data_IF_341855226470
#
_entry.id   IF_341855226470
#
_cell.length_a   1.000
_cell.length_b   1.000
_cell.length_c   1.000
_cell.angle_alpha   90.00
_cell.angle_beta   90.00
_cell.angle_gamma   90.00
#
_symmetry.space_group_name_H-M   'P 1'
#
loop_
_entity.id
_entity.type
_entity.pdbx_description
1 polymer ?
#
# COMPACT_ATOMS: atom_id res chain seq x y z
N UNK A 1 -25.88 28.30 54.91
CA UNK A 1 -26.13 28.90 54.02
C UNK A 1 -24.72 29.16 52.73
N UNK A 2 -23.73 28.95 53.21
CA UNK A 2 -22.41 28.70 52.68
C UNK A 2 -22.29 27.67 51.50
N UNK A 3 -22.51 26.81 52.47
CA UNK A 3 -22.71 25.30 51.35
C UNK A 3 -23.92 25.32 50.33
N UNK A 4 -25.24 25.96 50.28
CA UNK A 4 -25.73 25.94 49.14
C UNK A 4 -25.19 27.13 48.02
N UNK A 5 -24.64 28.09 48.71
CA UNK A 5 -23.65 28.83 47.52
C UNK A 5 -22.47 28.12 47.28
N UNK A 6 -21.71 27.54 47.92
CA UNK A 6 -21.26 26.52 47.41
C UNK A 6 -20.92 25.27 46.27
N UNK A 7 -22.24 24.83 46.50
CA UNK A 7 -23.09 24.21 45.46
C UNK A 7 -23.37 24.62 44.35
N UNK A 8 -23.54 25.62 44.41
CA UNK A 8 -24.23 26.33 42.90
C UNK A 8 -23.21 27.47 42.21
N UNK A 9 -21.96 27.34 42.84
CA UNK A 9 -20.77 27.41 42.42
C UNK A 9 -19.80 26.38 41.75
N UNK A 10 -20.07 25.24 42.53
CA UNK A 10 -19.84 23.82 41.91
C UNK A 10 -20.49 23.56 40.52
N UNK A 11 -21.58 23.70 40.60
CA UNK A 11 -22.68 23.42 39.32
C UNK A 11 -21.84 24.02 38.26
N UNK A 12 -21.64 25.30 38.56
CA UNK A 12 -21.37 26.20 37.85
C UNK A 12 -19.99 25.74 36.80
N UNK A 13 -19.11 25.78 37.61
CA UNK A 13 -17.57 25.00 37.34
C UNK A 13 -17.84 23.91 36.54
N UNK A 14 -18.74 23.37 36.95
CA UNK A 14 -18.74 21.88 36.40
C UNK A 14 -19.51 21.64 34.88
N UNK A 15 -20.13 23.05 34.94
CA UNK A 15 -21.15 23.06 33.64
C UNK A 15 -19.52 23.91 32.43
N UNK A 16 -19.00 24.74 33.17
CA UNK A 16 -17.95 25.06 32.56
C UNK A 16 -16.85 24.44 31.81
N UNK A 17 -16.39 23.56 32.75
CA UNK A 17 -15.28 22.50 32.46
C UNK A 17 -16.23 21.45 31.83
N UNK A 18 -17.58 20.67 31.82
CA UNK A 18 -18.01 19.52 30.80
C UNK A 18 -17.45 19.70 29.57
N UNK A 19 -17.90 20.49 28.40
CA UNK A 19 -17.58 20.55 27.83
C UNK A 19 -16.28 20.55 27.19
N UNK A 20 -15.27 21.18 27.79
CA UNK A 20 -13.81 21.37 27.34
C UNK A 20 -13.18 19.87 27.77
N UNK A 21 -13.82 18.72 28.96
CA UNK A 21 -13.29 17.53 29.62
C UNK A 21 -13.91 16.50 28.45
N UNK A 22 -15.51 17.12 27.80
CA UNK A 22 -15.73 16.18 26.84
C UNK A 22 -15.14 16.34 25.53
N UNK A 23 -14.79 17.34 25.10
CA UNK A 23 -14.51 17.41 23.58
C UNK A 23 -12.94 16.98 23.70
N UNK A 24 -12.21 16.89 24.71
CA UNK A 24 -11.12 16.20 24.93
C UNK A 24 -10.63 14.58 24.77
N UNK A 25 -11.85 14.20 25.63
CA UNK A 25 -12.36 12.79 25.55
C UNK A 25 -12.30 12.20 24.28
N UNK A 26 -13.14 13.10 23.19
CA UNK A 26 -14.08 13.30 21.97
C UNK A 26 -12.44 13.34 21.09
N UNK A 27 -11.53 14.29 21.08
CA UNK A 27 -10.28 14.40 20.39
C UNK A 27 -9.65 13.09 20.44
N UNK A 28 -9.01 12.67 21.57
CA UNK A 28 -8.50 11.50 21.88
C UNK A 28 -8.74 10.46 21.20
N UNK A 29 -10.29 10.35 21.52
CA UNK A 29 -10.90 9.21 20.70
C UNK A 29 -10.94 9.24 19.48
N UNK A 30 -10.76 10.27 18.93
CA UNK A 30 -11.07 10.16 17.17
C UNK A 30 -9.80 10.18 16.45
N UNK A 31 -8.85 10.34 17.12
CA UNK A 31 -7.66 10.46 16.62
C UNK A 31 -6.98 9.04 16.86
N UNK A 32 -7.49 8.31 18.08
CA UNK A 32 -6.83 7.20 18.21
C UNK A 32 -7.66 5.83 17.09
N UNK A 33 -8.91 6.27 17.08
CA UNK A 33 -9.82 5.68 15.88
C UNK A 33 -9.09 6.02 14.29
N UNK A 34 -8.80 7.12 14.36
CA UNK A 34 -8.04 7.91 12.72
C UNK A 34 -6.86 6.76 12.92
N UNK A 35 -6.07 7.05 13.77
CA UNK A 35 -4.72 6.19 13.89
C UNK A 35 -4.73 4.79 13.01
N UNK A 36 -5.62 4.46 14.08
CA UNK A 36 -5.92 3.04 13.66
C UNK A 36 -6.50 2.70 12.33
N UNK A 37 -7.28 3.42 11.95
CA UNK A 37 -8.23 3.01 10.64
C UNK A 37 -6.89 3.27 9.31
N UNK A 38 -5.85 4.29 9.73
CA UNK A 38 -4.86 4.85 8.50
C UNK A 38 -3.84 3.31 8.66
N UNK A 39 -3.90 2.60 9.67
CA UNK A 39 -2.96 1.35 9.59
C UNK A 39 -3.18 0.68 8.94
N UNK A 40 -4.56 0.12 9.30
CA UNK A 40 -5.61 -0.92 8.77
C UNK A 40 -5.27 -0.85 7.58
N UNK A 41 -5.61 0.53 7.11
CA UNK A 41 -5.42 0.54 5.03
C UNK A 41 -4.13 0.52 4.77
N UNK A 42 -2.92 1.13 5.15
CA UNK A 42 -1.59 0.61 4.39
C UNK A 42 -1.00 -0.79 4.91
N UNK A 43 -1.85 -1.37 5.61
CA UNK A 43 -1.62 -2.68 6.42
C UNK A 43 -1.99 -3.70 4.72
N UNK A 44 -3.57 -3.38 4.56
CA UNK A 44 -4.11 -3.94 3.43
C UNK A 44 -3.57 -3.84 2.26
N UNK A 45 -2.98 -2.36 1.91
CA UNK A 45 -1.99 -1.81 1.09
C UNK A 45 -1.09 -2.84 0.80
N UNK A 46 -0.33 -3.00 1.45
CA UNK A 46 0.95 -3.58 1.56
C UNK A 46 1.02 -4.98 1.13
N UNK A 47 -0.09 -5.58 1.30
CA UNK A 47 -0.42 -6.73 0.45
C UNK A 47 -1.19 -6.95 -0.52
N UNK A 48 -1.83 -5.59 -0.95
CA UNK A 48 -1.87 -5.52 -2.38
C UNK A 48 -1.42 -5.21 -3.72
N UNK A 49 -0.45 -4.39 -2.51
CA UNK A 49 0.87 -3.65 -3.63
C UNK A 49 2.18 -5.11 -3.89
N UNK A 50 2.70 -6.19 -2.45
CA UNK A 50 2.75 -7.02 -2.66
C UNK A 50 2.73 -8.36 -3.77
N UNK A 51 1.10 -8.46 -4.23
CA UNK A 51 0.52 -9.08 -4.88
C UNK A 51 0.52 -8.40 -6.72
N UNK A 52 1.05 -7.21 -6.06
CA UNK A 52 0.70 -6.04 -8.05
C UNK A 52 2.39 -6.40 -8.27
N UNK A 53 3.42 -6.30 -7.64
CA UNK A 53 4.59 -6.66 -7.64
C UNK A 53 4.82 -8.28 -8.21
N UNK A 54 3.80 -9.38 -7.28
CA UNK A 54 4.23 -10.78 -7.93
C UNK A 54 3.74 -11.18 -9.35
N UNK A 55 2.33 -9.95 -9.83
CA UNK A 55 1.72 -10.52 -10.85
C UNK A 55 2.69 -9.95 -12.16
N UNK A 56 2.81 -8.34 -11.74
CA UNK A 56 4.10 -7.80 -12.97
C UNK A 56 5.92 -8.74 -13.21
N UNK A 57 6.09 -9.17 -11.96
CA UNK A 57 6.79 -9.83 -12.32
C UNK A 57 6.90 -11.54 -12.67
N UNK A 58 5.70 -12.15 -12.07
CA UNK A 58 4.97 -13.49 -12.92
C UNK A 58 5.33 -13.22 -14.95
N UNK A 59 4.41 -12.11 -14.84
CA UNK A 59 4.39 -11.62 -15.88
C UNK A 59 4.90 -11.72 -17.06
N UNK A 60 6.58 -10.63 -16.43
CA UNK A 60 7.29 -10.48 -17.37
C UNK A 60 8.46 -11.91 -17.17
N UNK A 61 8.03 -12.95 -16.43
CA UNK A 61 9.50 -14.02 -16.16
C UNK A 61 10.20 -13.47 -15.44
N UNK A 62 10.10 -12.82 -14.60
CA UNK A 62 11.55 -12.23 -13.94
C UNK A 62 10.99 -12.36 -12.43
N UNK A 63 10.71 -13.25 -12.36
CA UNK A 63 10.37 -13.52 -10.63
C UNK A 63 12.56 -14.62 -10.14
N UNK A 64 12.65 -14.36 -8.83
CA UNK A 64 13.76 -14.65 -8.44
C UNK A 64 13.32 -15.28 -7.05
N UNK A 65 13.74 -16.25 -6.32
CA UNK A 65 13.79 -17.22 -5.25
C UNK A 65 13.78 -15.32 -4.50
N UNK A 66 14.67 -14.53 -4.33
CA UNK A 66 14.72 -13.90 -3.18
C UNK A 66 13.46 -12.93 -3.03
N UNK A 67 12.77 -12.64 -4.51
CA UNK A 67 11.34 -11.91 -4.86
C UNK A 67 10.33 -12.47 -4.51
N UNK A 68 10.41 -14.00 -4.54
CA UNK A 68 9.06 -15.00 -4.04
C UNK A 68 8.93 -14.49 -2.77
N UNK A 69 10.39 -14.98 -1.93
CA UNK A 69 10.26 -14.80 -0.15
C UNK A 69 9.95 -13.16 0.16
N UNK A 70 10.17 -12.27 -0.23
CA UNK A 70 9.75 -11.26 -0.27
C UNK A 70 8.22 -10.96 -0.31
N UNK A 71 7.70 -11.23 -1.26
CA UNK A 71 6.46 -10.84 -1.07
C UNK A 71 5.88 -12.11 -0.66
N UNK A 72 6.37 -13.70 0.31
CA UNK A 72 5.85 -14.59 1.01
C UNK A 72 5.98 -13.62 2.79
N UNK A 73 7.15 -13.17 3.17
CA UNK A 73 7.34 -12.45 3.70
C UNK A 73 6.04 -11.30 4.27
N UNK A 74 5.73 -10.58 3.41
CA UNK A 74 4.62 -10.02 3.28
C UNK A 74 3.26 -10.33 3.42
N UNK A 75 2.80 -11.58 3.18
CA UNK A 75 1.36 -12.43 3.46
C UNK A 75 1.66 -13.24 4.69
N UNK A 76 2.64 -13.60 5.18
CA UNK A 76 2.43 -13.59 6.37
C UNK A 76 2.52 -12.76 7.67
N UNK A 77 2.66 -11.59 7.32
CA UNK A 77 2.21 -10.57 8.80
C UNK A 77 0.57 -10.65 8.35
N UNK A 78 -0.14 -10.96 7.26
CA UNK A 78 -1.72 -10.77 7.78
C UNK A 78 -2.11 -11.81 8.21
N UNK A 79 -2.53 -12.42 9.59
CA UNK A 79 -2.36 -13.87 9.64
C UNK A 79 -4.03 -14.45 9.75
N UNK A 80 -4.96 -13.32 9.30
CA UNK A 80 -6.51 -13.32 9.50
C UNK A 80 -6.86 -14.07 8.50
N UNK A 81 -6.50 -13.83 7.31
CA UNK A 81 -7.38 -13.94 5.77
C UNK A 81 -6.90 -15.47 5.47
N UNK A 82 -8.04 -16.05 4.99
CA UNK A 82 -8.23 -17.95 4.96
C UNK A 82 -7.82 -17.82 3.05
N UNK A 83 -8.21 -16.63 2.33
CA UNK A 83 -7.89 -16.77 0.84
C UNK A 83 -6.38 -16.60 0.97
N UNK A 84 -5.68 -15.70 1.27
CA UNK A 84 -4.16 -15.65 1.92
C UNK A 84 -3.41 -16.99 2.64
N UNK A 85 -4.12 -17.79 3.19
CA UNK A 85 -3.96 -19.24 3.36
C UNK A 85 -3.20 -20.07 2.56
N UNK A 86 -4.01 -20.16 1.16
CA UNK A 86 -3.89 -21.19 0.38
C UNK A 86 -3.32 -20.17 -0.73
N UNK A 87 -2.86 -19.16 -0.95
CA UNK A 87 -1.33 -18.50 -1.48
C UNK A 87 -0.69 -18.60 -0.69
N UNK A 88 -0.10 -18.30 0.34
CA UNK A 88 0.86 -19.11 0.87
C UNK A 88 1.62 -20.16 1.34
N UNK A 89 0.59 -21.35 1.18
CA UNK A 89 1.13 -22.26 1.18
C UNK A 89 1.35 -22.83 -0.55
N UNK A 90 0.28 -21.93 -1.54
CA UNK A 90 1.50 -22.56 -3.14
C UNK A 90 2.36 -22.13 -3.10
N UNK A 91 2.74 -20.65 -2.55
CA UNK A 91 4.25 -19.84 -2.67
C UNK A 91 5.26 -20.60 -1.56
N UNK A 92 4.76 -21.67 -0.72
CA UNK A 92 6.34 -22.08 -0.26
C UNK A 92 6.12 -22.72 -0.17
N UNK A 93 5.46 -23.84 -1.38
CA UNK A 93 5.73 -25.09 -1.95
C UNK A 93 6.64 -24.66 -3.59
N UNK A 94 6.28 -23.42 -3.22
CA UNK A 94 6.95 -23.07 -5.11
C UNK A 94 8.66 -23.07 -4.43
N UNK A 95 8.92 -22.07 -2.96
CA UNK A 95 10.11 -22.52 -2.52
C UNK A 95 11.34 -23.46 -2.48
N UNK A 96 10.40 -25.34 -2.01
CA UNK A 96 10.77 -26.16 -2.19
C UNK A 96 11.57 -26.72 -3.22
N UNK A 97 11.07 -26.33 -4.77
CA UNK A 97 11.79 -27.18 -5.95
C UNK A 97 13.02 -26.35 -6.19
N UNK A 98 13.79 -26.42 -6.95
CA UNK A 98 15.37 -26.26 -7.18
C UNK A 98 14.87 -25.01 -8.02
N UNK A 99 15.99 -24.22 -7.83
CA UNK A 99 16.14 -22.53 -8.74
C UNK A 99 16.26 -22.80 -9.99
N UNK A 100 16.91 -23.77 -10.48
CA UNK A 100 16.77 -24.01 -12.23
C UNK A 100 15.19 -24.48 -11.97
N UNK A 101 14.40 -24.89 -11.26
CA UNK A 101 12.66 -25.30 -11.53
C UNK A 101 12.16 -24.00 -11.73
N UNK A 102 12.45 -23.57 -10.73
CA UNK A 102 11.86 -22.33 -10.34
C UNK A 102 11.99 -21.28 -11.22
N UNK A 103 13.01 -21.18 -12.15
CA UNK A 103 13.61 -19.87 -13.27
C UNK A 103 13.11 -20.64 -14.68
N UNK A 104 12.63 -21.92 -14.90
CA UNK A 104 11.84 -22.49 -16.00
C UNK A 104 10.66 -22.57 -15.47
N UNK A 105 9.67 -21.92 -14.40
CA UNK A 105 8.62 -22.26 -14.12
C UNK A 105 8.20 -20.67 -14.36
N UNK A 106 8.93 -19.91 -13.99
CA UNK A 106 8.73 -18.21 -14.52
C UNK A 106 8.90 -17.95 -15.69
N UNK A 107 10.23 -18.54 -16.16
CA UNK A 107 10.55 -18.46 -17.40
C UNK A 107 8.85 -18.79 -18.80
N UNK A 108 8.47 -19.93 -18.23
CA UNK A 108 7.14 -20.08 -18.77
C UNK A 108 6.00 -19.57 -18.95
N UNK A 109 6.16 -18.36 -17.58
CA UNK A 109 4.66 -17.84 -17.31
C UNK A 109 4.92 -16.76 -18.25
N UNK A 110 6.24 -16.04 -18.78
CA UNK A 110 6.53 -14.81 -19.42
C UNK A 110 5.16 -14.97 -20.10
N UNK A 111 4.02 -13.42 -20.72
CA UNK A 111 3.88 -13.24 -21.44
C UNK A 111 4.24 -13.05 -22.68
N UNK A 112 3.87 -13.88 -23.79
CA UNK A 112 3.80 -13.83 -25.25
C UNK A 112 3.82 -12.52 -25.60
N UNK A 113 4.46 -12.19 -26.84
CA UNK A 113 4.75 -10.26 -27.32
C UNK A 113 3.07 -10.16 -27.88
N UNK A 114 3.11 -8.95 -27.33
CA UNK A 114 1.42 -8.46 -27.64
C UNK A 114 0.92 -8.44 -26.91
N UNK A 115 0.94 -9.54 -25.96
CA UNK A 115 -0.49 -9.50 -24.82
C UNK A 115 0.23 -8.64 -23.47
N UNK A 116 -0.74 -7.52 -23.31
CA UNK A 116 -0.49 -6.64 -22.14
C UNK A 116 -1.46 -6.86 -20.86
N UNK A 117 -0.48 -6.68 -20.08
CA UNK A 117 -1.04 -6.81 -18.08
C UNK A 117 -1.73 -5.36 -17.94
N UNK A 118 -2.98 -5.33 -17.56
CA UNK A 118 -3.57 -4.31 -16.91
C UNK A 118 -2.99 -3.78 -15.78
N UNK A 119 -2.38 -2.86 -15.32
CA UNK A 119 -2.19 -2.17 -14.12
C UNK A 119 -3.02 -1.51 -13.58
N UNK A 120 -3.12 -2.27 -12.05
CA UNK A 120 -4.30 -1.61 -10.82
C UNK A 120 -3.99 0.02 -10.44
N UNK A 121 -4.92 0.69 -10.51
CA UNK A 121 -4.57 2.12 -9.67
C UNK A 121 -5.24 1.54 -8.02
N UNK A 122 -4.11 1.76 -7.32
CA UNK A 122 -4.70 1.39 -5.75
C UNK A 122 -4.99 2.84 -5.00
N UNK A 123 -5.78 3.08 -4.21
CA UNK A 123 -6.11 4.69 -3.89
C UNK A 123 -5.90 4.42 -1.90
N UNK A 124 -5.65 5.26 -1.18
CA UNK A 124 -5.16 5.39 0.25
C UNK A 124 -6.51 6.33 0.67
N UNK A 125 -7.42 6.15 0.50
CA UNK A 125 -8.98 7.33 0.72
C UNK A 125 -8.72 7.73 1.92
N UNK A 126 -8.55 6.96 3.12
CA UNK A 126 -8.89 7.10 4.61
C UNK A 126 -6.94 8.27 4.77
N UNK A 127 -6.41 7.82 4.10
CA UNK A 127 -4.81 8.64 4.76
C UNK A 127 -5.46 9.83 3.37
N UNK A 128 -5.73 9.91 2.78
CA UNK A 128 -6.47 11.29 1.23
C UNK A 128 -7.23 12.15 2.72
N UNK A 129 -8.77 11.35 3.04
CA UNK A 129 -9.35 12.04 3.62
C UNK A 129 -9.11 12.64 5.02
N UNK A 130 -8.11 12.24 5.80
CA UNK A 130 -7.58 12.25 7.39
C UNK A 130 -6.19 12.88 7.01
N UNK A 131 -5.77 13.81 6.25
CA UNK A 131 -5.13 14.38 5.95
C UNK A 131 -4.68 15.73 7.17
N UNK A 132 -5.81 16.44 7.61
CA UNK A 132 -5.96 16.46 9.19
C UNK A 132 -5.63 15.76 10.44
N UNK A 133 -6.19 14.71 10.16
CA UNK A 133 -5.62 13.85 11.64
C UNK A 133 -4.21 13.46 11.38
N UNK A 134 -3.24 13.95 10.56
CA UNK A 134 -1.83 13.47 10.51
C UNK A 134 -1.24 13.91 11.82
N UNK A 135 -1.69 15.67 12.31
CA UNK A 135 -1.18 16.14 13.58
C UNK A 135 -1.60 14.85 15.08
N UNK A 136 -1.98 14.17 14.72
CA UNK A 136 -1.99 13.23 15.72
C UNK A 136 -0.76 11.98 16.07
N UNK A 137 -0.16 11.75 14.88
CA UNK A 137 1.20 11.15 14.91
C UNK A 137 2.33 12.34 15.03
N UNK A 138 3.35 11.09 15.75
CA UNK A 138 4.64 11.82 16.18
C UNK A 138 5.28 12.50 14.55
N UNK A 139 6.04 13.27 14.47
CA UNK A 139 6.62 13.81 13.16
C UNK A 139 7.47 12.91 11.85
N UNK A 140 8.06 11.84 12.96
CA UNK A 140 8.49 10.80 12.20
C UNK A 140 7.31 10.11 11.42
N UNK A 141 6.65 9.47 11.90
CA UNK A 141 4.97 8.64 11.43
C UNK A 141 4.76 9.70 10.16
N UNK A 142 4.50 11.31 10.66
CA UNK A 142 4.29 12.20 9.60
C UNK A 142 4.69 12.47 8.62
N UNK A 143 6.07 12.43 8.19
CA UNK A 143 7.02 12.19 6.83
C UNK A 143 6.80 10.78 6.04
N UNK A 144 6.61 9.53 7.14
CA UNK A 144 6.43 8.27 6.35
C UNK A 144 5.35 8.13 5.42
N UNK A 145 4.17 8.98 6.67
CA UNK A 145 2.61 9.06 5.61
C UNK A 145 2.56 9.87 4.25
N UNK A 146 3.61 11.00 4.45
CA UNK A 146 3.87 11.76 3.40
C UNK A 146 4.85 11.29 2.01
N UNK A 147 5.17 10.37 2.44
CA UNK A 147 6.29 10.00 1.70
C UNK A 147 5.51 8.45 1.39
N UNK A 148 4.57 7.80 1.51
CA UNK A 148 3.63 6.91 0.88
C UNK A 148 3.06 7.61 0.49
N UNK A 149 2.28 8.75 0.40
CA UNK A 149 1.18 9.33 -0.38
C UNK A 149 1.91 10.05 -1.87
N UNK A 150 2.73 10.40 -1.82
CA UNK A 150 3.71 10.41 -3.08
C UNK A 150 4.58 9.94 -3.99
N UNK A 151 4.94 8.26 -2.89
CA UNK A 151 4.77 7.15 -3.71
C UNK A 151 4.02 6.49 -4.10
N UNK A 152 2.34 6.42 -3.95
CA UNK A 152 1.41 6.58 -4.39
C UNK A 152 1.21 7.01 -5.42
N UNK A 153 1.09 8.32 -5.62
CA UNK A 153 0.88 9.33 -6.92
C UNK A 153 1.86 9.23 -7.81
N UNK A 154 3.00 8.75 -7.24
CA UNK A 154 4.33 7.74 -8.42
C UNK A 154 3.74 6.60 -9.37
N UNK A 155 3.13 5.92 -8.10
CA UNK A 155 3.14 4.48 -8.83
C UNK A 155 0.96 5.00 -10.05
N UNK A 156 0.49 5.37 -9.66
CA UNK A 156 -0.53 5.72 -10.33
C UNK A 156 -0.18 6.58 -11.95
N UNK A 157 0.57 7.99 -11.52
CA UNK A 157 1.60 7.86 -13.28
C UNK A 157 2.03 6.78 -13.57
N UNK A 158 2.61 6.10 -13.28
CA UNK A 158 3.03 4.82 -13.76
C UNK A 158 2.00 3.61 -14.64
N UNK A 159 1.23 3.92 -14.07
CA UNK A 159 -0.28 3.02 -14.71
C UNK A 159 -0.69 4.05 -15.60
N UNK A 160 -1.03 5.02 -15.52
CA UNK A 160 -1.29 6.21 -16.50
C UNK A 160 -0.07 5.95 -18.02
N UNK A 161 0.42 6.14 -17.69
CA UNK A 161 1.59 6.09 -19.03
C UNK A 161 2.09 4.68 -18.68
N UNK A 162 1.81 3.67 -18.75
CA UNK A 162 1.61 1.85 -19.23
C UNK A 162 0.62 2.05 -19.85
N UNK A 163 -0.79 2.65 -19.46
CA UNK A 163 -1.97 2.84 -20.52
C UNK A 163 -2.08 3.18 -21.09
N UNK A 164 -1.47 4.24 -21.27
CA UNK A 164 -0.62 5.04 -22.80
C UNK A 164 -0.38 4.49 -23.82
N UNK A 165 1.15 3.95 -23.79
CA UNK A 165 1.76 3.28 -23.91
C UNK A 165 1.24 1.90 -24.79
N UNK A 166 0.38 1.07 -23.96
CA UNK A 166 -0.81 -0.04 -24.53
C UNK A 166 -1.49 0.34 -25.47
N UNK A 167 -2.21 1.61 -24.95
CA UNK A 167 -3.22 1.99 -26.58
C UNK A 167 -2.84 1.77 -27.80
N UNK A 168 -0.95 2.82 -27.76
CA UNK A 168 -0.67 2.93 -29.23
C UNK A 168 -0.29 1.75 -29.31
N UNK A 169 -0.18 0.46 -28.91
CA UNK A 169 0.34 -0.74 -29.50
C UNK A 169 -0.64 -1.21 -30.11
N UNK A 170 -2.14 -0.70 -30.17
CA UNK A 170 -3.44 -1.14 -31.29
C UNK A 170 -3.37 -0.22 -32.36
N UNK A 171 -2.35 0.83 -32.24
CA UNK A 171 -2.14 1.82 -33.85
C UNK A 171 -1.49 1.46 -34.96
N UNK A 172 -1.46 1.68 -35.89
CA UNK A 172 -0.62 1.54 -37.17
C UNK A 172 0.53 2.79 -36.84
N UNK A 173 1.77 2.67 -36.39
CA UNK A 173 2.92 3.07 -35.91
C UNK A 173 3.89 3.05 -37.45
N UNK A 174 3.94 3.77 -37.57
CA UNK A 174 5.49 4.18 -38.58
C UNK A 174 6.82 4.09 -38.06
N UNK A 175 7.39 3.38 -38.70
CA UNK A 175 9.27 4.02 -38.24
C UNK A 175 10.08 3.33 -37.14
N UNK A 176 9.46 1.85 -36.97
CA UNK A 176 9.80 1.37 -35.53
C UNK A 176 8.86 1.83 -34.28
N UNK A 177 7.85 2.73 -34.22
CA UNK A 177 7.44 3.46 -33.02
C UNK A 177 6.77 2.41 -32.40
N UNK A 178 6.31 1.12 -33.29
CA UNK A 178 5.46 0.33 -32.26
C UNK A 178 6.59 -0.50 -31.03
N UNK A 179 7.74 -0.77 -31.97
CA UNK A 179 8.45 -1.23 -31.12
C UNK A 179 8.86 -0.70 -29.59
N UNK A 180 9.27 0.68 -29.88
CA UNK A 180 9.32 1.84 -28.93
C UNK A 180 8.20 2.14 -28.06
N UNK A 181 6.99 1.36 -28.48
CA UNK A 181 5.83 1.76 -27.52
C UNK A 181 5.83 -0.03 -26.56
N UNK A 182 6.25 -0.86 -27.31
CA UNK A 182 6.20 -2.26 -26.46
C UNK A 182 7.15 -2.20 -25.54
N UNK A 183 8.42 -1.41 -25.85
CA UNK A 183 9.83 -1.73 -24.98
C UNK A 183 8.83 -0.64 -23.69
N UNK A 184 8.37 0.36 -24.13
CA UNK A 184 8.27 1.29 -23.10
C UNK A 184 7.03 0.81 -21.62
N UNK A 185 6.18 -0.49 -22.43
CA UNK A 185 5.44 -1.01 -21.98
C UNK A 185 5.87 -1.63 -20.72
N UNK A 186 6.89 -2.56 -21.53
CA UNK A 186 7.64 -3.23 -20.41
C UNK A 186 8.31 -2.52 -19.35
N UNK A 187 8.96 -1.50 -19.72
CA UNK A 187 9.48 -0.73 -18.93
C UNK A 187 8.68 0.08 -17.61
N UNK A 188 7.41 0.67 -17.76
CA UNK A 188 6.26 0.60 -16.77
C UNK A 188 6.11 -0.68 -16.02
N UNK A 189 6.12 -1.77 -16.51
CA UNK A 189 5.82 -2.67 -15.60
C UNK A 189 7.51 -2.83 -14.76
N UNK A 190 8.27 -2.87 -14.71
CA UNK A 190 9.81 -2.70 -14.08
C UNK A 190 9.39 -1.66 -13.46
N UNK A 191 8.82 -0.07 -13.54
CA UNK A 191 9.06 0.93 -12.70
C UNK A 191 7.80 0.45 -11.85
N UNK A 192 6.78 0.22 -11.84
CA UNK A 192 5.39 -0.41 -11.15
C UNK A 192 5.70 -1.24 -10.02
N UNK A 193 6.29 -2.69 -10.74
CA UNK A 193 7.22 -3.08 -9.36
C UNK A 193 8.05 -2.96 -8.41
N UNK A 194 8.52 -1.63 -8.83
CA UNK A 194 9.37 -1.49 -7.98
C UNK A 194 9.32 -0.40 -7.04
N UNK A 195 7.95 0.29 -7.93
CA UNK A 195 7.28 1.47 -6.79
C UNK A 195 6.76 0.86 -5.92
N UNK A 196 5.74 -0.26 -5.95
CA UNK A 196 4.58 -0.93 -5.70
C UNK A 196 6.03 -1.95 -4.01
N UNK A 197 7.07 -2.13 -4.67
CA UNK A 197 7.82 -2.41 -3.33
C UNK A 197 8.39 -1.51 -2.66
N UNK A 198 8.40 -0.50 -2.85
CA UNK A 198 8.96 1.01 -2.37
C UNK A 198 8.05 1.44 -1.40
N UNK A 199 6.32 1.01 -1.87
CA UNK A 199 5.32 1.74 -1.07
C UNK A 199 5.32 0.66 0.14
N UNK A 200 5.70 -0.50 -0.33
CA UNK A 200 5.61 -1.88 0.87
C UNK A 200 6.36 -1.10 2.42
N UNK A 201 7.61 -1.15 1.43
CA UNK A 201 9.01 -0.70 2.29
C UNK A 201 8.54 0.55 3.04
N UNK A 202 8.18 1.41 2.95
CA UNK A 202 7.74 2.35 3.56
C UNK A 202 6.24 2.18 4.61
N UNK A 203 5.68 1.36 4.26
CA UNK A 203 4.17 1.29 4.75
C UNK A 203 4.99 -0.15 6.20
N UNK A 204 5.88 -0.56 6.10
CA UNK A 204 6.97 -1.63 7.13
C UNK A 204 7.76 -0.24 8.37
N UNK A 205 8.47 0.64 7.33
CA UNK A 205 8.94 1.39 8.38
C UNK A 205 7.82 2.53 9.10
N UNK A 206 6.84 2.67 8.99
CA UNK A 206 5.69 3.57 9.71
C UNK A 206 5.11 2.33 10.79
N UNK A 207 5.01 1.00 10.29
CA UNK A 207 4.19 -0.15 11.32
C UNK A 207 5.05 -0.18 12.21
N UNK A 208 6.98 0.04 11.94
CA UNK A 208 8.00 -0.16 13.01
C UNK A 208 7.65 1.38 14.04
N UNK A 209 7.78 2.18 13.18
CA UNK A 209 8.02 3.88 14.10
C UNK A 209 6.76 3.61 14.71
N UNK A 210 4.81 3.02 14.68
CA UNK A 210 4.39 3.33 15.65
C UNK A 210 3.78 2.16 16.09
N UNK A 211 4.60 1.22 16.43
CA UNK A 211 4.88 0.08 17.53
C UNK A 211 5.95 0.56 18.45
N UNK A 212 6.40 1.37 18.73
CA UNK A 212 7.91 1.74 19.51
C UNK A 212 6.95 2.56 20.42
#
# INVERSE_FOLDING_TARGET
MFEKIALIFLGWLLGLLAPIIVNEIRRTREDTLGRLAIRTELSNLRVRLAFAAYTVEKHQGTMTRPKLEWILRQLEKQQSDEQLAFVRAELKNMLEVSEEQLNKFFASQKAPSGKSLTLQQYKIPLLDARVSALWSFDTTSQRILLEIRSAMDIASEIVDRATHFTNLTFQKLENGNHQRAVDNVSGCYDQYARQAKRVVELVEEFEKATKA
#
